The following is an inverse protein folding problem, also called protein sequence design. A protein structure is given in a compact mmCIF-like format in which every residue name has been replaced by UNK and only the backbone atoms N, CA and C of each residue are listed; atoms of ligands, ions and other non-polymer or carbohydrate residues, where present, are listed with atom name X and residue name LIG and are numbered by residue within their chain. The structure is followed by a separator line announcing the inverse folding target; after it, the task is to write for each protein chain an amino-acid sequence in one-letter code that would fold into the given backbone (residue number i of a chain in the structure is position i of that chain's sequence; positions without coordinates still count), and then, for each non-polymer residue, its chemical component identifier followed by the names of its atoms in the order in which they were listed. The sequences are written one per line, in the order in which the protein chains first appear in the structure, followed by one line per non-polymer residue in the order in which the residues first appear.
data_IF_199129624816
#
_entry.id   IF_199129624816
#
_cell.length_a   1.000
_cell.length_b   1.000
_cell.length_c   1.000
_cell.angle_alpha   90.00
_cell.angle_beta   90.00
_cell.angle_gamma   90.00
#
_symmetry.space_group_name_H-M   'P 1'
#
loop_
_entity.id
_entity.type
_entity.pdbx_description
1 polymer ?
#
# COMPACT_ATOMS: atom_id res chain seq x y z
N UNK A 1 -10.55 37.30 31.02
CA UNK A 1 -9.93 36.14 30.96
C UNK A 1 -11.00 35.49 30.85
N UNK A 2 -11.23 34.76 29.41
CA UNK A 2 -12.26 34.11 29.03
C UNK A 2 -11.69 32.48 29.06
N UNK A 3 -12.90 31.32 29.53
CA UNK A 3 -12.80 30.40 30.04
C UNK A 3 -13.09 29.45 28.51
N UNK A 4 -12.48 28.96 27.70
CA UNK A 4 -13.09 28.25 26.76
C UNK A 4 -13.70 26.82 27.05
N UNK A 5 -14.64 26.44 27.00
CA UNK A 5 -15.21 25.41 27.32
C UNK A 5 -14.85 24.62 26.30
N UNK A 6 -14.06 23.18 26.50
CA UNK A 6 -13.86 22.14 25.68
C UNK A 6 -15.35 21.92 25.48
N UNK A 7 -16.16 21.12 23.83
CA UNK A 7 -17.09 20.73 24.03
C UNK A 7 -16.86 19.36 24.29
N UNK A 8 -17.59 18.47 25.09
CA UNK A 8 -17.93 17.29 25.81
C UNK A 8 -18.21 16.18 24.26
N UNK A 9 -18.14 16.69 22.94
CA UNK A 9 -18.04 15.70 22.03
C UNK A 9 -17.05 15.16 21.85
N UNK A 10 -15.61 15.72 22.03
CA UNK A 10 -14.46 14.67 21.67
C UNK A 10 -13.99 13.81 22.87
N UNK A 11 -14.76 13.75 24.06
CA UNK A 11 -14.41 12.36 24.51
C UNK A 11 -15.68 11.36 24.52
N UNK A 12 -16.34 11.39 24.07
CA UNK A 12 -17.59 10.43 23.53
C UNK A 12 -16.98 9.45 22.64
N UNK A 13 -16.17 10.07 21.55
CA UNK A 13 -15.82 9.24 20.20
C UNK A 13 -14.63 8.88 20.70
N UNK A 14 -13.62 9.36 21.63
CA UNK A 14 -12.94 8.87 21.98
C UNK A 14 -12.82 7.07 23.02
N UNK A 15 -13.93 7.17 23.80
CA UNK A 15 -14.33 5.92 25.02
C UNK A 15 -14.91 5.00 23.86
N UNK A 16 -16.12 4.87 23.02
CA UNK A 16 -16.12 4.31 22.11
C UNK A 16 -15.87 3.37 21.25
N UNK A 17 -14.51 4.26 20.51
CA UNK A 17 -13.41 3.81 20.02
C UNK A 17 -13.03 2.46 20.46
N UNK A 18 -12.30 2.73 21.65
CA UNK A 18 -11.43 2.17 22.96
C UNK A 18 -12.33 0.97 23.21
N UNK A 19 -13.38 0.89 23.31
CA UNK A 19 -14.36 -0.14 23.54
C UNK A 19 -14.56 -1.18 22.68
N UNK A 20 -14.82 -0.78 21.58
CA UNK A 20 -15.03 -1.31 20.49
C UNK A 20 -13.61 -2.28 19.87
N UNK A 21 -12.50 -1.56 20.15
CA UNK A 21 -11.22 -1.90 19.81
C UNK A 21 -11.04 -3.14 20.80
N UNK A 22 -11.10 -2.70 21.98
CA UNK A 22 -11.20 -4.19 23.53
C UNK A 22 -11.93 -5.05 22.99
N UNK A 23 -13.56 -4.75 23.04
CA UNK A 23 -13.67 -5.81 22.04
C UNK A 23 -13.51 -6.55 20.82
N UNK A 24 -13.31 -6.18 20.12
CA UNK A 24 -12.11 -6.78 18.82
C UNK A 24 -11.11 -7.46 19.05
N UNK A 25 -10.63 -7.00 20.39
CA UNK A 25 -8.85 -8.12 20.45
C UNK A 25 -9.65 -8.86 21.53
N UNK A 26 -10.68 -8.98 22.03
CA UNK A 26 -11.70 -10.70 22.76
C UNK A 26 -11.84 -11.24 21.67
N UNK A 27 -12.59 -11.09 20.50
CA UNK A 27 -13.03 -12.09 19.59
C UNK A 27 -12.04 -12.56 18.91
N UNK A 28 -10.92 -12.24 19.03
CA UNK A 28 -9.82 -12.59 17.83
C UNK A 28 -9.21 -14.04 18.20
N UNK A 29 -9.43 -15.36 18.90
CA UNK A 29 -8.95 -16.63 19.00
C UNK A 29 -9.64 -17.26 17.64
N UNK A 30 -9.04 -17.45 16.17
CA UNK A 30 -9.21 -18.28 15.61
C UNK A 30 -10.15 -18.05 13.92
N UNK A 31 -10.92 -17.22 13.53
CA UNK A 31 -11.88 -17.09 12.53
C UNK A 31 -12.11 -16.08 12.19
N UNK A 32 -11.59 -15.10 12.46
CA UNK A 32 -11.73 -13.30 11.67
C UNK A 32 -10.80 -12.64 10.87
N UNK A 33 -9.90 -12.99 10.39
CA UNK A 33 -9.32 -12.68 9.37
C UNK A 33 -9.89 -12.22 8.20
N UNK A 34 -10.25 -13.07 7.61
CA UNK A 34 -10.95 -12.89 6.15
C UNK A 34 -12.08 -11.96 6.43
N UNK A 35 -13.02 -11.79 7.46
CA UNK A 35 -13.96 -10.77 7.58
C UNK A 35 -13.42 -9.46 8.12
N UNK A 36 -12.41 -9.03 8.58
CA UNK A 36 -11.64 -8.44 8.84
C UNK A 36 -11.12 -7.37 7.51
N UNK A 37 -10.03 -8.54 6.35
CA UNK A 37 -9.78 -8.06 4.70
C UNK A 37 -10.62 -7.43 4.40
N UNK A 38 -12.06 -8.55 4.23
CA UNK A 38 -13.27 -7.94 3.72
C UNK A 38 -13.81 -6.25 3.97
N UNK A 39 -13.99 -6.28 5.46
CA UNK A 39 -13.95 -4.48 6.30
C UNK A 39 -13.07 -3.95 5.36
N UNK A 40 -11.87 -4.36 5.29
CA UNK A 40 -10.97 -3.40 4.67
C UNK A 40 -11.42 -2.68 2.99
N UNK A 41 -11.36 -3.79 2.72
CA UNK A 41 -11.72 -3.92 1.17
C UNK A 41 -13.23 -3.59 0.85
N UNK A 42 -14.29 -3.04 1.36
CA UNK A 42 -15.59 -2.76 1.31
C UNK A 42 -16.00 -1.25 2.00
N UNK A 43 -15.69 -1.25 3.80
CA UNK A 43 -16.19 -0.25 4.44
C UNK A 43 -15.25 0.48 4.47
N UNK A 44 -13.95 0.14 5.05
CA UNK A 44 -13.06 1.62 4.68
C UNK A 44 -12.57 2.09 3.77
N UNK A 45 -12.93 1.43 2.78
CA UNK A 45 -12.15 2.57 1.01
C UNK A 45 -13.11 3.51 1.03
N UNK A 46 -13.76 4.07 2.18
CA UNK A 46 -13.96 5.39 2.10
C UNK A 46 -14.16 6.51 3.32
N UNK A 47 -13.46 5.14 4.45
CA UNK A 47 -12.91 6.02 5.46
C UNK A 47 -12.39 7.16 5.84
N UNK A 48 -12.90 8.37 6.34
CA UNK A 48 -11.52 9.11 6.69
C UNK A 48 -11.31 8.73 7.45
N UNK A 49 -11.27 8.22 8.81
CA UNK A 49 -10.57 7.83 9.80
C UNK A 49 -9.48 6.97 9.30
N UNK A 50 -8.48 7.39 10.06
CA UNK A 50 -7.06 6.27 9.86
C UNK A 50 -6.99 5.02 10.51
N UNK A 51 -6.95 4.02 10.34
CA UNK A 51 -6.52 2.91 10.75
C UNK A 51 -5.69 3.01 11.93
N UNK A 52 -4.68 4.22 12.19
CA UNK A 52 -3.72 3.69 13.16
C UNK A 52 -4.19 5.12 14.16
N UNK A 53 -3.88 4.26 15.50
CA UNK A 53 -4.53 4.78 16.87
C UNK A 53 -3.20 6.37 16.67
N UNK A 54 -4.19 7.26 16.53
CA UNK A 54 -3.36 8.71 17.15
C UNK A 54 -2.34 9.02 18.33
N UNK A 55 -1.77 8.13 19.25
CA UNK A 55 -0.94 7.66 19.70
C UNK A 55 0.27 7.19 19.05
N UNK A 56 0.01 6.66 17.70
CA UNK A 56 1.56 6.25 17.22
C UNK A 56 1.95 7.65 16.49
N UNK A 57 1.15 8.34 16.16
CA UNK A 57 1.81 9.45 15.56
C UNK A 57 3.30 10.28 15.68
N UNK A 58 3.26 10.32 16.87
CA UNK A 58 4.80 10.26 17.61
C UNK A 58 6.17 9.73 17.08
N UNK A 59 5.55 8.27 16.72
CA UNK A 59 6.56 7.28 16.22
C UNK A 59 6.47 7.24 14.52
N UNK A 60 5.29 7.75 14.07
CA UNK A 60 5.16 7.39 12.62
C UNK A 60 5.73 8.67 11.57
N UNK A 61 5.06 10.13 12.06
CA UNK A 61 5.06 11.00 11.20
C UNK A 61 6.10 11.80 11.19
N UNK A 62 7.56 11.50 11.11
CA UNK A 62 8.63 11.65 10.68
C UNK A 62 9.31 11.76 9.75
N UNK A 63 8.59 12.89 8.71
CA UNK A 63 9.07 13.19 7.41
C UNK A 63 10.14 12.46 6.64
N UNK A 64 11.53 12.84 7.29
CA UNK A 64 12.67 11.76 6.57
C UNK A 64 13.23 10.46 7.25
N UNK A 65 12.21 9.91 7.88
CA UNK A 65 12.47 8.87 8.55
C UNK A 65 12.74 7.67 7.10
N UNK A 66 12.84 6.90 7.47
CA UNK A 66 13.01 5.82 6.22
C UNK A 66 11.92 4.76 6.54
N UNK A 67 10.85 5.05 7.13
CA UNK A 67 9.86 4.79 7.06
C UNK A 67 8.85 6.02 6.03
N UNK A 68 8.80 7.07 6.25
CA UNK A 68 8.46 7.59 5.34
C UNK A 68 8.50 7.95 3.65
N UNK A 69 10.58 7.61 3.83
CA UNK A 69 10.70 7.83 2.27
C UNK A 69 10.05 6.79 1.93
N UNK A 70 9.92 5.20 2.66
CA UNK A 70 9.37 4.20 1.66
C UNK A 70 8.63 3.89 0.71
N UNK A 71 7.56 5.13 1.20
CA UNK A 71 6.26 4.98 0.38
C UNK A 71 7.13 5.91 -1.27
N UNK A 72 7.95 6.38 -1.07
CA UNK A 72 8.58 7.51 -2.05
C UNK A 72 8.94 6.43 -3.33
N UNK A 73 9.31 5.18 -2.67
CA UNK A 73 9.75 4.22 -3.90
C UNK A 73 8.92 3.63 -5.15
N UNK A 74 7.63 4.01 -4.12
CA UNK A 74 6.47 4.27 -5.50
C UNK A 74 6.94 5.03 -6.35
N UNK A 75 7.17 5.66 -5.81
CA UNK A 75 7.20 6.87 -6.99
C UNK A 75 8.30 6.68 -8.22
N UNK A 76 9.73 6.21 -7.46
CA UNK A 76 10.65 5.54 -8.42
C UNK A 76 10.46 4.77 -9.60
N UNK A 77 9.53 3.49 -8.54
CA UNK A 77 9.04 2.54 -9.86
C UNK A 77 7.75 3.00 -10.47
N UNK A 78 7.40 3.95 -10.04
CA UNK A 78 6.56 4.32 -11.21
C UNK A 78 7.41 5.28 -12.30
N UNK A 79 8.66 6.24 -12.10
CA UNK A 79 9.27 6.43 -12.91
C UNK A 79 10.13 5.78 -13.94
N UNK A 80 10.33 4.75 -13.36
CA UNK A 80 11.10 3.48 -14.19
C UNK A 80 10.32 2.70 -14.90
N UNK A 81 9.34 2.77 -14.72
CA UNK A 81 8.59 1.90 -15.58
C UNK A 81 8.33 2.67 -16.85
N UNK A 82 7.75 4.33 -16.58
CA UNK A 82 7.77 4.82 -17.58
C UNK A 82 8.57 5.17 -18.36
N UNK A 83 9.74 5.22 -17.95
CA UNK A 83 11.42 5.67 -18.90
C UNK A 83 11.27 4.19 -19.74
N UNK A 84 11.21 2.64 -18.93
CA UNK A 84 11.16 2.02 -19.76
C UNK A 84 9.92 1.86 -21.27
N UNK A 85 8.65 2.20 -20.94
CA UNK A 85 7.89 2.37 -21.76
C UNK A 85 8.08 3.13 -23.13
N UNK A 86 8.42 4.41 -22.23
CA UNK A 86 8.77 5.19 -23.63
C UNK A 86 10.18 5.18 -24.27
N UNK A 87 11.32 4.07 -23.75
CA UNK A 87 12.49 4.23 -24.35
C UNK A 87 12.30 2.71 -25.18
N UNK A 88 11.50 2.05 -24.50
CA UNK A 88 11.24 0.51 -25.22
C UNK A 88 9.96 -0.43 -25.43
N UNK A 89 9.11 0.31 -26.46
CA UNK A 89 8.12 -0.32 -26.49
C UNK A 89 8.29 -1.96 -26.04
N UNK A 90 8.88 -2.60 -26.84
CA UNK A 90 8.70 -3.96 -27.02
C UNK A 90 9.20 -4.61 -25.46
N UNK A 91 9.60 -4.26 -24.40
CA UNK A 91 10.04 -4.53 -23.29
C UNK A 91 8.92 -4.71 -22.42
N UNK A 92 7.65 -3.89 -22.78
CA UNK A 92 6.10 -4.40 -22.17
C UNK A 92 6.12 -6.32 -22.44
N UNK A 93 5.51 -6.22 -21.29
CA UNK A 93 4.75 -8.02 -21.58
C UNK A 93 3.94 -8.11 -23.20
N UNK A 94 3.91 -9.01 -24.02
CA UNK A 94 3.47 -9.19 -25.00
C UNK A 94 1.40 -9.40 -24.57
N UNK A 95 0.72 -8.47 -25.83
CA UNK A 95 -0.32 -8.46 -24.87
C UNK A 95 -0.80 -7.41 -24.02
N UNK A 96 -0.21 -6.36 -23.52
CA UNK A 96 0.07 -5.45 -22.96
C UNK A 96 0.26 -4.29 -23.30
N UNK A 97 -0.36 -3.31 -23.80
CA UNK A 97 0.06 -2.23 -24.83
C UNK A 97 0.93 -0.92 -24.31
N UNK A 98 1.88 -0.57 -24.53
CA UNK A 98 2.44 0.72 -23.98
C UNK A 98 1.50 1.75 -23.14
N UNK A 99 0.46 1.83 -24.04
CA UNK A 99 -1.01 2.77 -23.05
C UNK A 99 -1.09 1.95 -21.41
N UNK A 100 -1.05 1.41 -21.93
CA UNK A 100 -1.39 0.36 -20.25
C UNK A 100 -0.29 0.15 -19.42
N UNK A 101 0.94 0.42 -19.63
CA UNK A 101 2.49 0.43 -19.22
C UNK A 101 2.35 1.92 -18.51
N UNK A 102 2.15 2.92 -19.45
CA UNK A 102 2.06 4.20 -18.96
C UNK A 102 0.82 4.77 -17.93
N UNK A 103 -0.04 3.94 -18.16
CA UNK A 103 -1.43 4.06 -17.14
C UNK A 103 -0.96 3.84 -15.90
N UNK A 104 -0.18 2.36 -15.46
CA UNK A 104 0.45 1.50 -14.94
C UNK A 104 1.15 2.38 -13.60
N UNK A 105 2.73 2.81 -14.65
CA UNK A 105 3.13 3.94 -14.57
C UNK A 105 2.63 5.01 -13.48
N UNK A 106 1.96 5.86 -13.46
CA UNK A 106 1.48 6.50 -13.14
C UNK A 106 0.29 6.40 -12.20
N UNK A 107 -0.04 5.16 -12.11
CA UNK A 107 -0.92 4.64 -10.98
C UNK A 107 -0.01 4.44 -9.66
N UNK A 108 1.37 3.86 -10.16
CA UNK A 108 2.33 3.49 -9.09
C UNK A 108 3.14 5.06 -8.69
N UNK A 109 3.38 5.76 -9.54
CA UNK A 109 4.08 6.90 -9.10
C UNK A 109 2.78 8.01 -7.90
N UNK A 110 1.35 7.39 -8.61
CA UNK A 110 0.12 8.28 -7.66
C UNK A 110 0.17 7.71 -5.96
N UNK A 111 0.60 6.30 -6.29
CA UNK A 111 0.16 5.72 -5.23
C UNK A 111 1.30 5.78 -3.98
N UNK A 112 2.39 6.24 -4.54
CA UNK A 112 3.69 6.87 -3.19
C UNK A 112 3.32 8.17 -3.19
N UNK A 113 2.92 8.90 -3.51
CA UNK A 113 2.33 10.34 -3.05
C UNK A 113 1.46 10.60 -1.62
N UNK A 114 0.42 9.71 -2.02
CA UNK A 114 -1.04 8.90 -1.54
C UNK A 114 -0.24 8.97 0.17
N UNK A 115 0.75 7.43 -0.49
CA UNK A 115 0.66 6.77 0.98
C UNK A 115 1.68 7.90 1.84
N UNK A 116 2.59 8.37 1.06
CA UNK A 116 3.31 9.35 2.25
C UNK A 116 2.24 10.66 2.90
N UNK A 117 1.31 11.02 1.88
CA UNK A 117 0.21 11.74 2.47
C UNK A 117 -0.60 10.97 3.92
N UNK A 118 -1.00 9.93 3.16
CA UNK A 118 -1.75 9.49 4.43
C UNK A 118 -1.02 8.73 5.72
N UNK A 119 -0.02 8.11 5.50
CA UNK A 119 0.94 7.47 6.64
C UNK A 119 1.72 8.21 7.27
N UNK A 120 2.00 9.35 6.59
CA UNK A 120 3.41 10.19 7.41
C UNK A 120 2.46 11.79 7.55
N UNK A 121 1.81 12.30 6.72
CA UNK A 121 1.23 13.77 7.40
C UNK A 121 0.03 13.84 7.92
N UNK A 122 -0.49 12.75 7.79
CA UNK A 122 -2.00 12.62 8.06
C UNK A 122 -2.33 11.30 8.85
N UNK A 123 -1.56 10.82 9.94
CA UNK A 123 -1.14 9.53 10.17
C UNK A 123 -2.06 9.68 12.02
N UNK A 124 -3.19 8.51 11.71
CA UNK A 124 -4.13 9.06 13.27
C UNK A 124 -5.08 10.04 13.05
N UNK A 125 -5.05 10.95 11.93
CA UNK A 125 -6.25 12.64 11.56
C UNK A 125 -7.02 11.85 11.33
N UNK A 126 -8.21 12.56 10.70
CA UNK A 126 -9.23 12.40 10.20
C UNK A 126 -9.07 13.13 8.79
N UNK A 127 -8.86 12.62 7.68
CA UNK A 127 -8.65 13.14 6.34
C UNK A 127 -9.05 11.86 4.98
N UNK A 128 -9.23 13.19 3.81
CA UNK A 128 -9.09 12.63 2.49
C UNK A 128 -8.01 11.33 2.10
N UNK A 129 -7.03 12.27 3.11
CA UNK A 129 -5.34 11.29 2.15
C UNK A 129 -6.04 9.56 2.38
N UNK A 130 -6.37 9.45 3.58
CA UNK A 130 -6.34 7.64 3.55
C UNK A 130 -7.51 7.23 2.74
N UNK A 131 -9.06 7.52 2.27
CA UNK A 131 -9.75 7.02 1.40
C UNK A 131 -9.12 6.56 -0.02
N UNK A 132 -8.26 7.96 -0.67
CA UNK A 132 -7.70 7.99 -1.69
C UNK A 132 -7.10 7.37 -1.70
N UNK A 133 -5.66 6.90 -0.66
CA UNK A 133 -4.73 6.02 -0.45
C UNK A 133 -4.97 4.47 -0.68
N UNK A 134 -6.02 4.20 -0.38
CA UNK A 134 -6.92 2.93 -0.19
C UNK A 134 -7.42 2.43 -1.93
N UNK A 135 -8.24 3.41 -2.14
CA UNK A 135 -8.79 3.53 -3.31
C UNK A 135 -7.61 2.88 -4.22
N UNK A 136 -6.45 4.00 -4.55
CA UNK A 136 -5.62 4.22 -4.92
C UNK A 136 -4.70 2.32 -5.27
N UNK A 137 -4.31 2.46 -4.28
CA UNK A 137 -4.16 1.13 -3.41
C UNK A 137 -5.03 -1.05 -4.32
N UNK A 138 -6.09 -0.50 -4.28
CA UNK A 138 -7.38 -1.51 -4.32
C UNK A 138 -7.54 -1.36 -6.13
N UNK A 139 -7.08 -0.52 -6.00
CA UNK A 139 -7.16 -0.04 -8.19
C UNK A 139 -5.78 -0.71 -8.64
N UNK A 140 -4.77 -0.33 -8.09
CA UNK A 140 -3.68 -0.95 -8.62
C UNK A 140 -3.23 -1.94 -8.18
N UNK A 141 -3.85 -2.91 -7.00
CA UNK A 141 -3.54 -4.02 -6.63
C UNK A 141 -4.67 -5.37 -7.94
N UNK A 142 -6.22 -4.32 -8.05
CA UNK A 142 -6.53 -5.37 -8.78
C UNK A 142 -6.51 -5.23 -10.34
N UNK A 143 -5.40 -3.95 -10.48
CA UNK A 143 -4.82 -3.97 -11.71
C UNK A 143 -3.75 -4.80 -12.52
N UNK A 144 -2.69 -5.18 -11.12
CA UNK A 144 -1.78 -6.08 -11.27
C UNK A 144 -2.26 -7.51 -11.01
N UNK A 145 -3.39 -7.57 -10.36
CA UNK A 145 -4.27 -9.22 -10.68
C UNK A 145 -4.63 -9.32 -12.11
N UNK A 146 -5.42 -8.54 -12.49
CA UNK A 146 -5.78 -8.53 -14.37
C UNK A 146 -4.47 -9.03 -15.33
N UNK A 147 -4.05 -8.06 -14.55
CA UNK A 147 -2.81 -8.68 -15.33
C UNK A 147 -2.04 -9.09 -15.62
N UNK A 148 -1.46 -10.29 -14.36
CA UNK A 148 -1.04 -11.47 -13.90
C UNK A 148 -1.65 -12.18 -14.32
N UNK A 149 -3.55 -11.96 -14.16
CA UNK A 149 -4.06 -13.42 -14.78
C UNK A 149 -4.37 -13.36 -16.46
N UNK A 150 -4.12 -11.78 -17.06
CA UNK A 150 -4.62 -11.96 -18.27
C UNK A 150 -2.75 -12.64 -18.88
N UNK A 151 -1.91 -11.81 -18.39
CA UNK A 151 -0.67 -12.32 -18.90
C UNK A 151 -0.11 -13.91 -18.00
N UNK A 152 -0.22 -14.69 -17.30
CA UNK A 152 -0.25 -15.89 -17.03
C UNK A 152 -0.75 -17.06 -18.37
N UNK A 153 -1.93 -16.46 -18.52
CA UNK A 153 -2.67 -17.33 -19.59
C UNK A 153 -2.00 -17.32 -21.18
N UNK A 154 -1.43 -16.11 -21.39
CA UNK A 154 -0.79 -15.54 -23.02
C UNK A 154 0.69 -15.72 -23.07
N UNK A 155 1.42 -15.49 -22.05
CA UNK A 155 2.60 -14.85 -22.26
C UNK A 155 4.46 -14.51 -21.35
N UNK A 156 3.96 -14.69 -20.53
CA UNK A 156 4.89 -15.07 -19.30
C UNK A 156 5.88 -16.13 -19.39
N UNK A 157 6.87 -16.10 -19.53
CA UNK A 157 7.64 -17.34 -19.15
C UNK A 157 7.38 -17.83 -17.36
N UNK A 158 7.96 -18.87 -17.08
CA UNK A 158 7.14 -19.45 -15.61
C UNK A 158 7.92 -18.82 -14.44
N UNK A 159 9.30 -18.77 -15.34
CA UNK A 159 10.09 -17.56 -13.79
C UNK A 159 9.66 -16.57 -13.26
N UNK A 160 9.07 -15.67 -14.72
CA UNK A 160 8.64 -14.04 -14.47
C UNK A 160 7.47 -14.49 -13.67
N UNK A 161 6.54 -15.40 -14.18
CA UNK A 161 5.32 -15.58 -12.85
C UNK A 161 5.76 -15.87 -11.26
N UNK A 162 6.20 -17.08 -11.20
CA UNK A 162 7.04 -16.92 -9.79
C UNK A 162 7.67 -15.54 -9.37
N UNK A 163 8.51 -15.00 -9.85
CA UNK A 163 9.21 -13.81 -9.43
C UNK A 163 8.03 -12.58 -9.41
N UNK A 164 6.68 -12.74 -9.83
CA UNK A 164 5.58 -11.46 -10.02
C UNK A 164 4.85 -12.29 -8.65
N UNK A 165 4.01 -13.06 -8.85
CA UNK A 165 3.88 -14.26 -7.58
C UNK A 165 4.17 -14.25 -6.36
N UNK A 166 5.77 -14.70 -6.45
CA UNK A 166 6.91 -14.51 -5.28
C UNK A 166 6.26 -13.04 -4.48
N UNK A 167 6.65 -11.96 -5.43
CA UNK A 167 6.64 -10.69 -5.05
C UNK A 167 5.47 -10.01 -4.18
N UNK A 168 4.47 -10.87 -4.71
CA UNK A 168 2.84 -9.67 -4.12
C UNK A 168 2.58 -11.06 -2.91
N UNK A 169 3.00 -12.70 -2.78
CA UNK A 169 2.53 -13.02 -1.65
C UNK A 169 4.04 -12.61 -0.38
N UNK A 170 5.07 -12.00 -1.09
CA UNK A 170 6.05 -11.26 0.42
C UNK A 170 5.14 -9.58 0.76
N UNK A 171 5.05 -9.15 -0.36
CA UNK A 171 4.03 -8.34 0.12
C UNK A 171 2.66 -8.30 0.77
N UNK A 172 2.14 -9.34 0.67
CA UNK A 172 0.78 -9.78 1.31
C UNK A 172 1.45 -10.39 2.44
N UNK A 173 2.60 -11.18 3.03
CA UNK A 173 2.59 -11.67 4.34
C UNK A 173 3.52 -10.12 5.29
N UNK A 174 3.78 -9.25 4.96
CA UNK A 174 4.17 -7.83 4.96
C UNK A 174 2.72 -7.07 5.39
N UNK A 175 1.61 -6.97 5.14
CA UNK A 175 0.71 -6.43 5.07
C UNK A 175 -0.02 -7.35 6.70
N UNK A 176 0.00 -8.46 6.40
CA UNK A 176 -0.64 -9.89 7.73
C UNK A 176 0.06 -9.14 9.04
N UNK A 177 1.80 -9.06 8.54
CA UNK A 177 2.19 -8.39 9.45
C UNK A 177 1.82 -7.34 10.87
N UNK A 178 1.58 -5.97 9.15
CA UNK A 178 1.17 -4.94 9.89
C UNK A 178 -0.28 -4.94 10.46
N UNK A 179 -1.12 -6.14 9.92
CA UNK A 179 -2.29 -5.94 11.01
C UNK A 179 -2.39 -6.56 12.28
N UNK A 180 -0.81 -7.85 12.47
CA UNK A 180 -0.80 -8.22 13.71
C UNK A 180 -0.08 -7.34 14.58
N UNK A 181 1.06 -6.80 14.01
CA UNK A 181 1.48 -5.06 14.68
C UNK A 181 0.70 -4.38 15.30
N UNK A 182 -0.97 -3.80 14.77
CA UNK A 182 -2.05 -3.02 15.12
C UNK A 182 -2.68 -4.22 15.94
N UNK A 183 -2.98 -5.18 15.85
CA UNK A 183 -3.68 -6.21 16.83
C UNK A 183 -2.96 -5.90 18.65
N UNK A 184 -1.40 -6.18 18.05
CA UNK A 184 -0.48 -6.27 19.29
C UNK A 184 -0.38 -4.89 20.20
N UNK A 185 -1.00 -3.65 19.75
CA UNK A 185 -0.80 -1.99 19.48
C UNK A 185 0.71 -2.01 19.55
N UNK A 186 1.58 -2.50 19.00
CA UNK A 186 3.20 -2.35 18.64
C UNK A 186 3.53 -1.49 17.32
N UNK A 187 3.45 -0.11 17.98
CA UNK A 187 3.92 0.90 16.81
C UNK A 187 5.13 1.14 15.99
N UNK A 188 6.09 0.59 16.91
CA UNK A 188 7.80 -0.43 16.26
C UNK A 188 7.68 -1.31 15.43
N UNK A 189 6.69 -2.53 15.74
CA UNK A 189 7.05 -3.34 14.82
C UNK A 189 5.87 -3.26 13.72
N UNK A 190 4.90 -2.42 13.50
CA UNK A 190 4.22 -1.76 12.42
C UNK A 190 5.17 -0.81 11.52
N UNK A 191 5.60 -0.24 11.92
CA UNK A 191 6.68 0.65 11.39
C UNK A 191 7.36 0.00 10.77
N UNK A 192 8.09 -1.12 10.85
CA UNK A 192 9.18 -1.82 10.40
C UNK A 192 8.42 -2.37 9.00
N UNK A 193 7.19 -3.45 9.31
CA UNK A 193 6.52 -4.58 8.56
C UNK A 193 5.93 -3.48 7.80
N UNK A 194 5.51 -2.46 7.33
CA UNK A 194 5.06 -1.17 6.73
C UNK A 194 6.02 -0.94 5.79
N UNK A 195 7.47 -0.01 6.11
CA UNK A 195 8.28 0.04 5.70
C UNK A 195 8.98 -0.90 4.91
N UNK A 196 8.53 -2.21 5.10
CA UNK A 196 9.08 -3.73 4.80
C UNK A 196 7.93 -3.69 2.81
N UNK A 197 6.68 -3.42 3.49
CA UNK A 197 5.75 -3.69 2.31
C UNK A 197 6.14 -2.56 1.70
N UNK A 198 6.31 -1.15 1.79
CA UNK A 198 6.51 -0.40 0.82
C UNK A 198 8.15 -0.57 0.05
N UNK A 199 8.91 -0.84 0.21
CA UNK A 199 10.48 -1.29 -0.05
C UNK A 199 10.13 -2.90 -1.10
N UNK A 200 9.53 -3.70 -0.65
CA UNK A 200 9.80 -5.19 -1.19
C UNK A 200 8.50 -4.66 -2.64
N UNK A 201 7.45 -4.61 -2.73
CA UNK A 201 6.39 -4.20 -3.62
C UNK A 201 7.57 -3.43 -4.94
N UNK A 202 8.02 -2.10 -4.49
CA UNK A 202 9.03 -1.23 -5.94
C UNK A 202 9.69 -2.06 -5.87
N UNK A 203 10.57 -2.78 -5.08
CA UNK A 203 11.79 -3.46 -5.85
C UNK A 203 11.34 -4.66 -6.60
N UNK A 204 10.16 -5.38 -6.12
CA UNK A 204 9.76 -6.45 -7.47
C UNK A 204 9.48 -5.80 -8.65
N UNK A 205 8.90 -4.67 -8.64
CA UNK A 205 8.78 -3.73 -9.79
C UNK A 205 9.91 -3.39 -10.57
N UNK A 206 10.67 -3.09 -10.18
CA UNK A 206 11.69 -2.08 -10.53
C UNK A 206 12.74 -3.06 -11.24
N UNK A 207 12.72 -4.26 -10.46
CA UNK A 207 13.76 -5.10 -10.94
C UNK A 207 13.01 -6.37 -12.19
N UNK A 208 11.77 -6.57 -11.73
CA UNK A 208 11.08 -7.14 -12.99
C UNK A 208 11.33 -6.24 -14.43
N UNK A 209 10.91 -5.15 -14.12
CA UNK A 209 11.16 -4.22 -15.11
C UNK A 209 12.28 -3.97 -15.78
N UNK A 210 13.69 -3.74 -14.64
CA UNK A 210 14.87 -3.44 -15.11
C UNK A 210 15.43 -4.88 -16.14
N UNK A 211 15.10 -6.36 -15.28
CA UNK A 211 15.28 -7.26 -16.21
C UNK A 211 14.97 -7.50 -17.62
N UNK A 212 13.79 -6.95 -18.08
CA UNK A 212 12.96 -6.81 -19.05
C UNK A 212 13.23 -5.86 -20.09
N UNK A 213 13.55 -5.04 -19.60
CA UNK A 213 14.38 -3.98 -20.67
C UNK A 213 15.80 -4.02 -21.04
N UNK A 214 16.77 -4.71 -19.59
CA UNK A 214 18.24 -5.68 -20.40
C UNK A 214 18.03 -6.30 -21.68
N UNK A 215 17.21 -7.19 -21.13
CA UNK A 215 16.78 -8.48 -22.13
C UNK A 215 16.67 -7.88 -23.47
N UNK A 216 15.64 -7.19 -23.42
CA UNK A 216 14.82 -6.86 -25.20
C UNK A 216 15.16 -5.55 -25.52
N UNK A 217 16.39 -4.95 -24.95
CA UNK A 217 17.62 -3.44 -25.06
C UNK A 217 17.57 -3.36 -26.77
N UNK A 218 17.88 -4.60 -27.13
CA UNK A 218 18.27 -5.07 -28.56
C UNK A 218 17.33 -4.62 -29.49
N UNK A 219 16.18 -4.90 -28.85
CA UNK A 219 14.89 -4.42 -30.20
C UNK A 219 14.16 -3.07 -30.21
N UNK A 220 14.87 -2.40 -29.37
CA UNK A 220 13.82 -0.53 -28.74
C UNK A 220 13.64 0.35 -29.96
#
# INVERSE_FOLDING_TARGET
MFRVMRSNHDHIDEVMVDDAWRAMKRSRRHGQVGLHLLRLLTVKLVDRHSSIPLAWRRVLSRPCSAYALSSLLFCLAGVVEFAQCAACAPASPAGFSAKSGVLEAVLVFQQGILSYWSDVLRVGQVSWAHPLDRLSAVSLTGFQLVKICYLVFHSLAWIEIIWLVGGLLTGLSYKVADYYALLDDDALRYRRTHMLWHVSLPLVFVSHTLARWYLLSEQC
#
